data_IF_413157548006
#
_entry.id   IF_413157548006
#
_cell.length_a   1.000
_cell.length_b   1.000
_cell.length_c   1.000
_cell.angle_alpha   90.00
_cell.angle_beta   90.00
_cell.angle_gamma   90.00
#
_symmetry.space_group_name_H-M   'P 1'
#
loop_
_entity.id
_entity.type
_entity.pdbx_description
1 polymer ?
#
# COMPACT_ATOMS: atom_id res chain seq x y z
N UNK A 1 -11.05 -5.08 -13.23
CA UNK A 1 -11.42 -5.15 -12.09
C UNK A 1 -11.92 -6.22 -10.79
N UNK A 2 -12.47 -7.02 -11.50
CA UNK A 2 -13.23 -8.31 -10.13
C UNK A 2 -11.90 -8.91 -10.24
N UNK A 3 -11.05 -9.63 -11.58
CA UNK A 3 -9.48 -10.49 -10.74
C UNK A 3 -9.04 -9.73 -10.41
N UNK A 4 -8.32 -8.78 -10.11
CA UNK A 4 -8.01 -7.70 -9.02
C UNK A 4 -8.02 -7.64 -7.58
N UNK A 5 -9.69 -7.52 -7.91
CA UNK A 5 -10.55 -7.32 -6.06
C UNK A 5 -10.20 -8.84 -5.49
N UNK A 6 -10.01 -9.43 -6.13
CA UNK A 6 -10.29 -11.28 -5.40
C UNK A 6 -8.82 -11.61 -5.28
N UNK A 7 -7.85 -11.29 -6.43
CA UNK A 7 -6.40 -11.89 -6.51
C UNK A 7 -5.37 -10.70 -5.93
N UNK A 8 -5.97 -9.58 -5.69
CA UNK A 8 -4.85 -8.72 -4.58
C UNK A 8 -5.38 -7.53 -4.00
N UNK A 9 -6.29 -7.00 -4.38
CA UNK A 9 -7.26 -5.65 -3.71
C UNK A 9 -7.93 -6.76 -2.06
N UNK A 10 -8.35 -7.80 -1.97
CA UNK A 10 -9.02 -8.26 -1.28
C UNK A 10 -7.64 -9.27 -0.26
N UNK A 11 -6.89 -10.08 -0.77
CA UNK A 11 -6.07 -10.10 0.45
C UNK A 11 -5.00 -9.00 1.00
N UNK A 12 -5.17 -7.62 -0.01
CA UNK A 12 -4.12 -6.63 0.55
C UNK A 12 -5.17 -6.39 1.95
N UNK A 13 -6.13 -5.69 1.91
CA UNK A 13 -7.37 -5.33 3.11
C UNK A 13 -7.35 -6.19 3.80
N UNK A 14 -7.03 -7.53 3.91
CA UNK A 14 -7.40 -8.38 4.87
C UNK A 14 -5.67 -7.52 5.51
N UNK A 15 -4.60 -8.07 4.94
CA UNK A 15 -3.45 -8.09 6.01
C UNK A 15 -3.14 -6.63 6.36
N UNK A 16 -3.56 -5.11 5.71
CA UNK A 16 -3.40 -4.23 6.47
C UNK A 16 -4.68 -3.95 7.87
N UNK A 17 -6.05 -4.69 7.36
CA UNK A 17 -6.42 -4.36 8.87
C UNK A 17 -6.05 -5.38 9.65
N UNK A 18 -5.25 -6.51 9.87
CA UNK A 18 -4.93 -7.44 10.62
C UNK A 18 -3.73 -6.35 11.29
N UNK A 19 -3.26 -5.67 10.57
CA UNK A 19 -1.56 -4.87 11.01
C UNK A 19 -2.26 -3.79 11.24
N UNK A 20 -3.21 -2.81 10.98
CA UNK A 20 -4.16 -2.02 11.83
C UNK A 20 -4.05 -1.90 13.07
N UNK A 21 -5.38 -3.13 12.81
CA UNK A 21 -5.76 -3.36 14.62
C UNK A 21 -4.87 -3.83 15.40
N UNK A 22 -3.66 -4.97 14.85
CA UNK A 22 -2.74 -5.09 15.90
C UNK A 22 -1.97 -3.86 16.55
N UNK A 23 -1.88 -3.30 15.82
CA UNK A 23 -1.07 -1.80 16.11
C UNK A 23 -1.55 -0.83 17.09
N UNK A 24 -3.49 -1.01 16.87
CA UNK A 24 -4.35 -0.34 17.78
C UNK A 24 -4.21 -1.04 19.13
N UNK A 25 -4.25 -2.04 19.25
CA UNK A 25 -4.50 -2.96 20.29
C UNK A 25 -2.71 -2.38 21.13
N UNK A 26 -1.58 -2.31 20.67
CA UNK A 26 -0.54 -2.13 21.38
C UNK A 26 -0.38 -1.04 21.93
N UNK A 27 -1.37 0.37 21.40
CA UNK A 27 -1.49 1.79 21.46
C UNK A 27 -2.75 1.87 23.03
N UNK A 28 -3.87 1.12 22.48
CA UNK A 28 -4.83 1.84 23.58
C UNK A 28 -5.28 0.18 24.42
N UNK A 29 -5.06 0.98 25.60
CA UNK A 29 -5.57 -0.22 26.88
C UNK A 29 -7.00 -1.05 26.53
N UNK A 30 -7.99 0.30 26.20
CA UNK A 30 -9.45 -0.02 26.13
C UNK A 30 -9.74 -0.47 24.88
N UNK A 31 -8.73 -1.16 24.09
CA UNK A 31 -8.70 -1.74 22.38
C UNK A 31 -9.66 -2.84 22.24
N UNK A 32 -10.23 -3.80 23.48
CA UNK A 32 -10.28 -4.84 23.25
C UNK A 32 -11.56 -4.86 22.99
N UNK A 33 -12.13 -4.30 22.43
CA UNK A 33 -13.72 -3.66 21.59
C UNK A 33 -13.47 -4.06 20.35
N UNK A 34 -12.30 -3.72 19.34
CA UNK A 34 -12.34 -3.38 17.89
C UNK A 34 -11.76 -4.79 17.67
N UNK A 35 -12.79 -5.97 17.19
CA UNK A 35 -12.73 -7.07 16.95
C UNK A 35 -12.36 -7.10 15.34
N UNK A 36 -13.31 -5.97 14.90
CA UNK A 36 -13.52 -6.65 13.31
C UNK A 36 -13.68 -4.86 12.76
N UNK A 37 -13.27 -5.22 11.21
CA UNK A 37 -13.90 -3.47 10.88
C UNK A 37 -15.19 -3.39 10.10
N UNK A 38 -15.87 -2.16 10.38
CA UNK A 38 -16.86 -1.71 10.18
C UNK A 38 -17.06 -1.60 8.60
N UNK A 39 -17.90 -1.71 8.33
CA UNK A 39 -18.67 -1.41 6.44
C UNK A 39 -17.54 -0.50 6.42
N UNK A 40 -17.86 0.73 6.99
CA UNK A 40 -17.35 1.90 6.17
C UNK A 40 -15.93 1.67 6.37
N UNK A 41 -14.92 1.12 7.52
CA UNK A 41 -13.54 1.65 7.02
C UNK A 41 -13.15 0.40 5.84
N UNK A 42 -14.20 -1.11 5.63
CA UNK A 42 -13.59 -1.93 4.61
C UNK A 42 -13.69 -1.14 3.97
N UNK A 43 -14.50 -0.49 3.46
CA UNK A 43 -14.87 0.45 1.94
C UNK A 43 -13.81 1.68 1.50
N UNK A 44 -13.21 2.48 2.90
CA UNK A 44 -12.50 3.21 3.16
C UNK A 44 -10.79 2.60 2.52
N UNK A 45 -10.55 1.56 2.89
CA UNK A 45 -9.42 0.50 2.59
C UNK A 45 -9.59 0.02 1.45
N UNK A 46 -10.71 -0.42 0.74
CA UNK A 46 -10.78 -0.56 -0.66
C UNK A 46 -10.52 0.44 -1.69
N UNK A 47 -11.40 1.80 -1.01
CA UNK A 47 -10.63 2.84 -2.12
C UNK A 47 -9.84 3.39 -2.11
N UNK A 48 -9.05 3.31 -1.14
CA UNK A 48 -7.90 3.61 -0.78
C UNK A 48 -6.29 2.51 -1.43
N UNK A 49 -6.93 1.18 -1.45
CA UNK A 49 -6.18 0.18 -2.58
C UNK A 49 -6.59 0.69 -4.12
N UNK A 50 -7.55 1.02 -4.78
CA UNK A 50 -7.74 1.10 -5.81
C UNK A 50 -7.25 2.48 -6.77
N UNK A 51 -7.19 3.64 -5.54
CA UNK A 51 -6.57 4.62 -5.50
C UNK A 51 -5.20 4.52 -5.93
N UNK A 52 -4.35 3.14 -4.93
CA UNK A 52 -3.37 2.72 -5.07
C UNK A 52 -2.77 2.53 -6.70
N UNK A 53 -3.76 1.52 -6.69
CA UNK A 53 -3.60 0.59 -7.90
C UNK A 53 -3.37 1.95 -9.47
N UNK A 54 -4.53 2.44 -9.18
CA UNK A 54 -4.34 3.59 -10.03
C UNK A 54 -3.21 4.55 -10.60
N UNK A 55 -2.87 4.86 -9.03
CA UNK A 55 -1.03 5.88 -9.45
C UNK A 55 -0.55 5.14 -9.62
N UNK A 56 -0.33 3.62 -9.76
CA UNK A 56 0.89 2.67 -10.09
C UNK A 56 0.85 2.87 -11.16
N UNK A 57 -0.42 2.45 -11.54
CA UNK A 57 -0.57 2.31 -13.22
C UNK A 57 -0.42 3.86 -14.16
N UNK A 58 -0.63 4.72 -13.29
CA UNK A 58 -0.09 6.10 -14.48
C UNK A 58 1.18 6.69 -14.10
N UNK A 59 1.48 6.31 -12.91
CA UNK A 59 3.09 7.05 -12.24
C UNK A 59 3.89 6.16 -12.06
N UNK A 60 3.83 4.98 -11.58
CA UNK A 60 4.65 3.57 -11.38
C UNK A 60 5.40 3.18 -12.98
N UNK A 61 6.43 2.72 -12.04
CA UNK A 61 7.34 2.21 -13.43
C UNK A 61 6.92 0.85 -14.15
N UNK A 62 5.66 0.78 -14.73
CA UNK A 62 5.21 -0.31 -15.84
C UNK A 62 6.23 -0.66 -16.87
N UNK A 63 6.00 -1.80 -17.19
CA UNK A 63 6.42 -2.22 -18.61
C UNK A 63 6.42 -1.39 -19.46
N UNK A 64 5.66 -0.32 -19.97
CA UNK A 64 5.63 0.51 -21.01
C UNK A 64 6.62 1.80 -20.92
N UNK A 65 6.99 2.66 -21.83
CA UNK A 65 7.65 3.14 -22.38
C UNK A 65 7.39 4.29 -21.75
N UNK A 66 7.53 5.06 -20.35
CA UNK A 66 7.70 5.80 -19.82
C UNK A 66 8.82 6.85 -20.46
N UNK A 67 8.34 7.87 -21.61
CA UNK A 67 9.22 8.67 -22.15
C UNK A 67 9.88 9.76 -20.85
N UNK A 68 9.04 10.39 -19.82
CA UNK A 68 9.50 11.04 -19.13
C UNK A 68 8.69 11.28 -17.28
N UNK A 69 9.44 11.19 -16.63
CA UNK A 69 8.77 10.93 -15.11
C UNK A 69 8.06 12.16 -15.08
N UNK A 70 6.76 11.64 -14.27
CA UNK A 70 5.81 13.02 -13.66
C UNK A 70 6.75 13.35 -12.39
N UNK A 71 6.87 14.95 -12.30
CA UNK A 71 7.71 15.37 -11.21
C UNK A 71 6.31 15.55 -10.31
N UNK A 72 7.05 15.17 -8.72
CA UNK A 72 6.02 14.99 -7.48
C UNK A 72 5.42 16.11 -7.02
N UNK A 73 6.00 17.78 -7.19
CA UNK A 73 5.17 18.88 -7.46
C UNK A 73 3.90 18.03 -8.30
N UNK A 74 4.25 17.78 -9.53
CA UNK A 74 2.80 17.92 -10.41
C UNK A 74 1.72 16.42 -10.31
N UNK A 75 2.30 15.67 -9.69
CA UNK A 75 1.34 14.66 -9.40
C UNK A 75 0.59 15.15 -8.00
N UNK A 76 1.45 15.46 -7.22
CA UNK A 76 0.92 15.98 -5.99
C UNK A 76 -0.57 17.19 -6.28
N UNK A 77 -0.38 18.15 -7.51
CA UNK A 77 -1.15 18.85 -7.68
C UNK A 77 -2.54 18.18 -8.65
N UNK A 78 -2.05 16.96 -9.60
CA UNK A 78 -3.09 16.83 -10.36
C UNK A 78 -3.75 15.44 -9.97
N UNK A 79 -3.25 14.60 -8.78
CA UNK A 79 -3.90 13.58 -8.67
C UNK A 79 -4.11 13.59 -7.05
N UNK A 80 -3.06 14.37 -5.97
CA UNK A 80 -3.84 14.36 -5.09
C UNK A 80 -4.94 15.76 -4.68
N UNK A 81 -4.62 16.62 -5.44
CA UNK A 81 -5.52 17.53 -5.14
C UNK A 81 -6.81 17.51 -5.58
N UNK A 82 -7.10 16.48 -6.37
CA UNK A 82 -8.70 15.79 -6.26
C UNK A 82 -9.22 15.29 -5.61
N UNK A 83 -8.72 14.90 -4.27
CA UNK A 83 -9.06 14.44 -3.65
C UNK A 83 -9.04 15.01 -1.97
N UNK A 84 -10.25 14.41 -1.25
CA UNK A 84 -10.27 15.12 -0.12
C UNK A 84 -9.23 14.52 0.94
N UNK A 85 -8.55 15.67 2.27
CA UNK A 85 -7.30 15.43 2.90
C UNK A 85 -7.82 14.02 3.54
N UNK A 86 -8.81 13.36 3.58
CA UNK A 86 -8.94 11.91 4.51
C UNK A 86 -8.85 10.71 3.33
N UNK A 87 -9.11 11.19 2.22
CA UNK A 87 -8.81 10.22 0.86
C UNK A 87 -7.58 10.23 0.60
N UNK A 88 -6.60 11.33 0.59
CA UNK A 88 -5.20 11.41 0.81
C UNK A 88 -4.37 10.51 1.81
N UNK A 89 -4.84 10.61 3.11
CA UNK A 89 -4.35 10.11 4.17
C UNK A 89 -4.63 8.35 4.31
N UNK A 90 -6.08 8.00 3.95
CA UNK A 90 -6.10 6.77 3.41
C UNK A 90 -5.33 5.72 2.51
N UNK A 91 -5.11 6.73 1.23
CA UNK A 91 -4.02 6.05 0.34
C UNK A 91 -2.81 6.32 0.82
N UNK A 92 -2.07 7.18 1.63
CA UNK A 92 -0.88 7.57 2.53
C UNK A 92 -0.98 6.22 3.58
N UNK A 93 -1.71 6.12 4.22
CA UNK A 93 -2.07 4.54 5.42
C UNK A 93 -1.32 3.55 4.23
N UNK A 94 -1.99 3.03 2.94
CA UNK A 94 -1.88 1.63 2.35
C UNK A 94 -0.46 1.69 1.76
N UNK A 95 -0.29 3.01 0.92
CA UNK A 95 1.15 3.31 0.93
C UNK A 95 2.39 2.48 1.10
N UNK A 96 2.16 3.57 2.95
CA UNK A 96 3.30 3.04 4.12
C UNK A 96 3.29 1.80 4.41
N UNK A 97 2.39 0.94 4.60
CA UNK A 97 2.23 -0.33 4.62
C UNK A 97 3.20 -1.02 3.41
N UNK A 98 2.28 -1.13 2.47
CA UNK A 98 3.01 -1.60 1.31
C UNK A 98 4.80 -1.50 1.12
N UNK A 99 4.95 -0.16 1.93
CA UNK A 99 6.01 0.21 1.79
C UNK A 99 7.29 -0.61 2.76
N UNK A 100 6.55 -0.42 4.16
CA UNK A 100 6.71 -1.53 5.10
C UNK A 100 6.95 -2.57 4.67
N UNK A 101 5.77 -3.16 4.19
CA UNK A 101 6.13 -5.13 3.98
C UNK A 101 7.07 -4.80 2.81
N UNK A 102 7.36 -4.40 1.89
CA UNK A 102 8.61 -4.41 0.69
C UNK A 102 9.80 -3.68 1.38
N UNK A 103 10.57 -2.97 2.03
CA UNK A 103 11.23 -2.71 2.70
C UNK A 103 11.88 -3.91 3.58
N UNK A 104 11.41 -4.31 4.11
CA UNK A 104 11.17 -5.43 5.43
C UNK A 104 11.43 -7.40 4.42
N UNK A 105 10.82 -7.14 3.16
CA UNK A 105 11.29 -8.56 2.30
C UNK A 105 12.40 -7.71 1.06
N UNK A 106 12.85 -6.75 0.90
CA UNK A 106 13.98 -6.44 0.47
C UNK A 106 15.47 -6.65 1.08
N UNK A 107 15.24 -6.16 2.56
CA UNK A 107 16.05 -6.53 3.68
C UNK A 107 16.74 -8.01 3.73
N UNK A 108 15.08 -9.09 3.85
CA UNK A 108 15.41 -10.04 4.03
C UNK A 108 16.27 -10.97 2.86
N UNK A 109 16.00 -10.36 1.65
CA UNK A 109 16.34 -11.11 0.74
C UNK A 109 17.64 -10.36 -0.15
N UNK A 110 17.87 -9.31 0.29
CA UNK A 110 19.17 -8.63 -0.06
C UNK A 110 20.98 -9.38 -0.31
N UNK A 111 20.63 -10.06 1.15
CA UNK A 111 22.35 -10.97 1.33
C UNK A 111 22.60 -12.22 0.45
N UNK A 112 20.79 -12.59 -0.08
CA UNK A 112 21.26 -13.79 -0.95
C UNK A 112 21.34 -13.36 -1.99
N UNK A 113 20.79 -12.19 -2.91
CA UNK A 113 20.92 -11.90 -3.62
C UNK A 113 22.28 -11.07 -4.38
N UNK A 114 22.71 -10.70 -3.30
CA UNK A 114 23.99 -9.69 -3.77
C UNK A 114 25.44 -10.50 -4.38
N UNK A 115 25.97 -9.94 -5.01
CA UNK A 115 26.91 -10.45 -5.97
C UNK A 115 27.75 -11.45 -5.27
N UNK A 116 28.00 -11.23 -4.07
CA UNK A 116 29.07 -11.77 -2.96
C UNK A 116 28.84 -13.02 -2.60
N UNK A 117 27.73 -13.19 -2.99
CA UNK A 117 26.88 -14.80 -2.36
C UNK A 117 27.23 -15.28 -2.92
N UNK A 118 28.29 -16.70 -2.58
CA UNK A 118 29.32 -18.24 -2.84
C UNK A 118 28.46 -18.90 -3.68
N UNK A 119 26.71 -18.59 -2.99
CA UNK A 119 25.83 -19.75 -3.69
C UNK A 119 25.46 -19.75 -5.22
N UNK A 120 25.47 -17.95 -5.78
CA UNK A 120 24.90 -17.64 -7.09
C UNK A 120 26.65 -17.79 -7.92
N UNK A 121 27.57 -18.32 -7.61
CA UNK A 121 29.10 -18.40 -8.09
C UNK A 121 28.78 -20.04 -8.74
#
# INVERSE_FOLDING_TARGET
>A
MAAFHVSVARPIARLYANWALGNLRQVVTEADNVTSLSRSEEIRIYRAIYRFETYCHLFGRNKGVQSYGFRSDKICDTFFGSFDPWDVEAFVSIYLFIKSKYDRLSDEVKDDVADTNPKIR
#
